data_IF_470085247537
#
_entry.id   IF_470085247537
#
_cell.length_a   1.000
_cell.length_b   1.000
_cell.length_c   1.000
_cell.angle_alpha   90.00
_cell.angle_beta   90.00
_cell.angle_gamma   90.00
#
_symmetry.space_group_name_H-M   'P 1'
#
loop_
_entity.id
_entity.type
_entity.pdbx_description
1 polymer ?
#
# COMPACT_ATOMS: atom_id res chain seq x y z
N UNK A 1 9.52 -12.62 -15.05
CA UNK A 1 8.01 -12.96 -13.80
C UNK A 1 6.87 -13.27 -14.08
N UNK A 2 6.61 -14.77 -13.78
CA UNK A 2 5.11 -14.47 -14.49
C UNK A 2 4.02 -14.17 -13.59
N UNK A 3 3.00 -13.69 -14.36
CA UNK A 3 2.42 -12.51 -13.61
C UNK A 3 1.05 -13.32 -13.67
N UNK A 4 0.60 -13.71 -12.25
CA UNK A 4 -0.41 -14.79 -12.18
C UNK A 4 -1.65 -13.86 -11.63
N UNK A 5 -2.40 -14.09 -12.58
CA UNK A 5 -3.86 -13.04 -12.13
C UNK A 5 -4.60 -13.99 -11.42
N UNK A 6 -5.19 -13.83 -10.10
CA UNK A 6 -6.48 -14.60 -9.64
C UNK A 6 -7.30 -14.07 -9.42
N UNK A 7 -8.32 -15.24 -9.84
CA UNK A 7 -9.92 -14.06 -10.19
C UNK A 7 -10.36 -14.46 -8.48
N UNK A 8 -11.61 -13.35 -8.34
CA UNK A 8 -12.36 -14.54 -7.13
C UNK A 8 -13.82 -14.38 -7.53
N UNK A 9 -14.33 -14.99 -6.87
CA UNK A 9 -15.77 -15.50 -7.11
C UNK A 9 -17.02 -14.38 -7.79
N UNK A 10 -16.75 -13.19 -6.88
CA UNK A 10 -17.68 -11.70 -6.65
C UNK A 10 -16.94 -11.25 -8.29
N UNK A 11 -15.61 -11.52 -9.08
CA UNK A 11 -15.42 -10.83 -9.96
C UNK A 11 -14.12 -10.10 -9.62
N UNK A 12 -13.54 -10.07 -8.40
CA UNK A 12 -12.06 -8.94 -7.77
C UNK A 12 -11.48 -9.89 -8.69
N UNK A 13 -10.24 -9.24 -9.07
CA UNK A 13 -8.62 -9.45 -9.40
C UNK A 13 -7.81 -9.20 -8.54
N UNK A 14 -6.84 -10.43 -7.79
CA UNK A 14 -5.85 -10.02 -7.71
C UNK A 14 -4.92 -9.92 -8.08
N UNK A 15 -3.68 -9.07 -8.19
CA UNK A 15 -3.33 -9.00 -9.80
C UNK A 15 -1.63 -9.77 -9.63
N UNK A 16 -1.19 -9.47 -8.41
CA UNK A 16 0.46 -9.95 -8.39
C UNK A 16 0.17 -10.75 -6.90
N UNK A 17 1.24 -11.96 -7.32
CA UNK A 17 1.36 -12.81 -6.10
C UNK A 17 3.08 -12.90 -6.18
N UNK A 18 4.07 -12.56 -5.66
CA UNK A 18 5.31 -12.99 -5.78
C UNK A 18 5.67 -14.09 -5.90
N UNK A 19 6.82 -14.47 -5.61
CA UNK A 19 7.47 -16.07 -5.86
C UNK A 19 7.16 -16.64 -4.02
N UNK A 20 7.11 -15.53 -3.56
CA UNK A 20 6.61 -16.14 -1.92
C UNK A 20 5.25 -16.01 -1.67
N UNK A 21 4.26 -15.70 -2.81
CA UNK A 21 2.95 -15.23 -2.59
C UNK A 21 2.88 -14.26 -1.75
N UNK A 22 3.45 -12.99 -1.93
CA UNK A 22 3.18 -11.61 -1.04
C UNK A 22 2.62 -10.63 -2.14
N UNK A 23 1.93 -9.95 -1.70
CA UNK A 23 1.49 -8.79 -2.23
C UNK A 23 2.41 -7.95 -2.31
N UNK A 24 2.61 -7.59 -3.80
CA UNK A 24 3.88 -6.85 -4.24
C UNK A 24 3.47 -5.93 -5.63
N UNK A 25 3.29 -4.80 -5.65
CA UNK A 25 3.07 -4.04 -6.99
C UNK A 25 3.13 -2.63 -6.77
N UNK A 26 4.32 -2.08 -7.37
CA UNK A 26 4.84 -0.41 -7.42
C UNK A 26 3.92 0.61 -8.68
N UNK A 27 3.64 -0.14 -9.77
CA UNK A 27 2.93 0.73 -10.63
C UNK A 27 1.45 0.41 -10.97
N UNK A 28 0.45 0.40 -9.65
CA UNK A 28 -0.82 0.30 -9.75
C UNK A 28 -1.44 -0.38 -8.49
N UNK A 29 -2.59 -0.97 -8.36
CA UNK A 29 -3.39 -1.82 -7.48
C UNK A 29 -2.17 -3.45 -7.62
N UNK A 30 -2.50 -3.35 -5.96
CA UNK A 30 -2.45 -4.98 -5.99
C UNK A 30 -3.74 -5.81 -6.00
N UNK A 31 -4.62 -5.15 -5.44
CA UNK A 31 -5.80 -6.19 -5.28
C UNK A 31 -7.03 -4.49 -6.28
N UNK A 32 -7.54 -5.47 -7.00
CA UNK A 32 -8.64 -4.38 -7.56
C UNK A 32 -10.34 -5.24 -7.82
N UNK A 33 -11.14 -4.61 -6.90
CA UNK A 33 -12.26 -5.53 -6.65
C UNK A 33 -13.48 -5.15 -7.72
N UNK A 34 -14.30 -6.13 -7.71
CA UNK A 34 -15.30 -5.72 -8.90
C UNK A 34 -16.13 -4.72 -8.63
N UNK A 35 -16.47 -4.05 -7.41
CA UNK A 35 -17.19 -2.86 -6.99
C UNK A 35 -16.37 -1.69 -7.39
N UNK A 36 -15.37 -1.83 -7.98
CA UNK A 36 -14.19 -0.98 -8.08
C UNK A 36 -13.43 -0.41 -7.02
N UNK A 37 -13.34 -1.06 -5.67
CA UNK A 37 -12.31 -0.62 -4.83
C UNK A 37 -10.80 -1.36 -5.40
N UNK A 38 -9.71 -0.22 -4.72
CA UNK A 38 -8.63 -0.52 -5.25
C UNK A 38 -7.68 -0.54 -3.78
N UNK A 39 -6.47 -1.33 -3.95
CA UNK A 39 -5.95 -1.10 -2.69
C UNK A 39 -4.35 -1.70 -3.50
N UNK A 40 -3.83 -0.89 -2.95
CA UNK A 40 -1.87 -1.31 -3.24
C UNK A 40 -1.20 -1.56 -1.97
N UNK A 41 -0.27 -2.71 -2.41
CA UNK A 41 0.19 -3.55 -1.25
C UNK A 41 2.00 -3.71 -2.13
N UNK A 42 2.97 -3.96 -0.90
CA UNK A 42 4.31 -3.68 -1.48
C UNK A 42 4.69 -4.46 -0.05
N UNK A 43 5.08 -6.30 -0.23
CA UNK A 43 5.43 -6.80 0.69
C UNK A 43 4.33 -7.25 1.86
N UNK A 44 2.78 -7.19 1.26
CA UNK A 44 1.97 -7.82 2.25
C UNK A 44 1.32 -6.61 2.97
N UNK A 45 2.49 -5.38 2.88
CA UNK A 45 1.98 -4.13 3.58
C UNK A 45 1.20 -3.08 2.92
N UNK A 46 0.39 -2.58 3.32
CA UNK A 46 -0.77 -1.32 2.40
C UNK A 46 0.55 -0.13 1.88
N UNK A 47 0.56 0.21 1.08
CA UNK A 47 1.95 1.20 0.90
C UNK A 47 1.31 1.55 -0.74
N UNK A 48 1.84 2.74 -0.84
CA UNK A 48 1.86 3.89 -2.18
C UNK A 48 1.78 5.38 -1.53
N UNK A 49 3.38 5.59 -2.61
CA UNK A 49 3.89 6.97 -2.23
C UNK A 49 2.79 8.21 -3.20
N UNK A 50 2.32 7.75 -4.25
CA UNK A 50 1.57 8.86 -5.01
C UNK A 50 0.91 8.75 -5.04
N UNK A 51 -0.28 8.02 -3.90
CA UNK A 51 -1.40 8.63 -3.50
C UNK A 51 -2.27 7.99 -2.51
N UNK A 52 -3.44 7.90 -2.35
CA UNK A 52 -3.75 7.08 -1.39
C UNK A 52 -3.41 5.77 -1.45
N UNK A 53 -3.40 4.59 -0.11
CA UNK A 53 -3.04 2.82 -0.52
C UNK A 53 -4.22 2.13 -0.61
N UNK A 54 -5.35 2.99 0.05
CA UNK A 54 -6.81 2.57 -0.24
C UNK A 54 -8.26 3.41 -1.08
N UNK A 55 -8.38 2.88 -1.92
CA UNK A 55 -9.68 3.52 -2.71
C UNK A 55 -10.96 3.03 -2.81
N UNK A 56 -11.81 2.83 -1.75
CA UNK A 56 -13.48 2.48 -2.31
C UNK A 56 -13.87 3.34 -3.28
N UNK A 57 -14.84 3.05 -4.12
CA UNK A 57 -15.93 3.35 -4.89
C UNK A 57 -17.08 4.26 -4.08
N UNK A 58 -17.53 4.53 -2.92
CA UNK A 58 -17.99 5.11 -2.29
C UNK A 58 -17.19 6.36 -2.01
N UNK A 59 -15.91 6.78 -2.42
CA UNK A 59 -15.21 7.66 -2.59
C UNK A 59 -14.15 8.19 -1.28
N UNK A 60 -14.70 6.75 -0.63
CA UNK A 60 -13.79 6.98 1.30
C UNK A 60 -12.27 6.14 0.46
N UNK A 61 -11.51 7.03 0.89
CA UNK A 61 -9.41 7.10 0.93
C UNK A 61 -9.13 6.78 2.56
N UNK A 62 -7.73 6.29 2.29
CA UNK A 62 -6.75 6.01 2.79
C UNK A 62 -5.61 5.91 2.77
N UNK A 63 -4.35 6.41 3.02
CA UNK A 63 -3.08 6.59 2.90
C UNK A 63 -2.35 5.44 3.84
N UNK A 64 -1.65 4.76 3.18
CA UNK A 64 -0.47 3.99 4.05
C UNK A 64 0.61 3.68 3.71
N UNK A 65 1.72 3.95 4.11
CA UNK A 65 3.33 3.64 3.83
C UNK A 65 4.07 2.64 4.64
N UNK A 66 3.99 1.62 4.09
CA UNK A 66 5.14 0.66 4.81
C UNK A 66 3.91 -0.39 5.59
N UNK A 67 2.81 0.19 5.48
CA UNK A 67 1.69 -0.19 6.44
C UNK A 67 1.33 0.76 7.90
N UNK A 68 2.36 1.85 7.85
CA UNK A 68 1.77 2.72 8.81
C UNK A 68 0.76 3.68 8.35
N UNK A 69 -0.37 3.80 8.75
CA UNK A 69 -1.15 4.61 8.54
C UNK A 69 -1.19 6.22 8.34
N UNK A 70 -1.94 7.06 7.72
CA UNK A 70 -1.22 8.27 7.72
C UNK A 70 -2.42 9.18 7.62
N UNK A 71 -2.57 9.86 8.20
CA UNK A 71 -4.02 11.07 7.62
C UNK A 71 -3.26 12.03 6.47
N UNK A 72 -4.49 12.31 5.80
CA UNK A 72 -4.54 13.42 4.46
C UNK A 72 -3.65 14.26 4.58
N UNK A 73 -3.40 14.75 5.53
CA UNK A 73 -2.84 16.28 5.78
C UNK A 73 -0.89 15.74 5.53
N UNK A 74 -1.12 14.90 7.03
CA UNK A 74 0.25 13.93 7.23
C UNK A 74 1.04 13.42 5.85
N UNK A 75 0.73 13.04 4.99
CA UNK A 75 0.73 12.30 4.39
C UNK A 75 1.18 13.44 2.66
N UNK A 76 0.63 14.53 2.71
CA UNK A 76 1.32 15.70 1.81
C UNK A 76 1.86 16.87 2.53
N UNK A 77 2.10 16.96 3.79
CA UNK A 77 3.34 17.44 4.41
C UNK A 77 4.25 16.84 4.57
N UNK A 78 4.27 15.56 4.47
CA UNK A 78 5.88 15.13 4.95
C UNK A 78 6.68 14.43 3.47
N UNK A 79 7.41 14.80 3.12
CA UNK A 79 8.41 14.00 1.89
C UNK A 79 8.57 12.59 2.11
N UNK A 80 7.72 12.23 0.94
CA UNK A 80 7.36 10.77 1.06
C UNK A 80 8.72 9.70 0.31
N UNK A 81 9.82 9.95 0.67
CA UNK A 81 11.06 9.03 0.50
C UNK A 81 12.04 9.43 1.24
N UNK A 82 12.03 10.36 2.30
CA UNK A 82 13.27 10.64 3.22
C UNK A 82 13.13 10.17 4.64
N UNK A 83 12.07 10.35 5.08
CA UNK A 83 11.03 10.65 6.31
C UNK A 83 10.53 9.51 6.90
N UNK A 84 10.47 8.12 6.06
CA UNK A 84 10.04 7.64 6.82
C UNK A 84 11.76 6.53 7.32
N UNK A 85 11.98 6.89 6.83
CA UNK A 85 13.79 6.95 7.03
C UNK A 85 14.68 7.63 8.14
N UNK A 86 13.90 8.82 8.23
CA UNK A 86 14.37 9.80 9.61
C UNK A 86 13.53 9.59 10.58
N UNK A 87 11.62 9.26 10.63
CA UNK A 87 11.04 9.07 11.36
C UNK A 87 11.30 7.29 12.05
N UNK A 88 11.93 6.11 10.87
CA UNK A 88 12.01 4.95 12.10
C UNK A 88 13.93 5.22 12.82
N UNK A 89 14.37 6.07 11.96
CA UNK A 89 15.55 6.75 12.96
C UNK A 89 15.45 7.23 14.45
N UNK A 90 14.51 8.18 13.91
CA UNK A 90 13.76 8.74 15.62
C UNK A 90 13.42 8.31 16.47
N UNK A 91 13.06 6.95 15.98
CA UNK A 91 12.06 5.66 16.76
C UNK A 91 13.47 5.14 17.55
N UNK A 92 13.93 4.18 16.99
CA UNK A 92 15.22 3.64 16.85
C UNK A 92 16.01 4.29 18.14
N UNK A 93 16.46 5.49 17.68
CA UNK A 93 17.14 6.20 18.31
C UNK A 93 16.42 6.56 20.00
N UNK A 94 15.44 6.93 19.95
CA UNK A 94 14.48 6.80 21.17
C UNK A 94 13.91 5.64 22.35
N UNK A 95 13.87 4.36 21.15
CA UNK A 95 13.93 2.89 21.77
C UNK A 95 15.03 2.44 22.53
N UNK A 96 16.61 3.06 22.55
CA UNK A 96 17.61 3.14 23.06
C UNK A 96 17.97 1.69 23.41
N UNK A 97 18.75 0.84 22.45
CA UNK A 97 19.26 -0.26 22.75
C UNK A 97 20.61 -0.42 22.87
#
# INVERSE_FOLDING_TARGET
MKKNKFYYLDGSILNYCDWNKKLHRLDGPAVEYADGNKEWHVEDKRHRLDGPAVEYANGYKAWYVNGKHLTEEEFETHPKRYDYLASLAIEELLDGK
#
